data_IF_728504364565
#
_entry.id   IF_728504364565
#
_cell.length_a   1.000
_cell.length_b   1.000
_cell.length_c   1.000
_cell.angle_alpha   90.00
_cell.angle_beta   90.00
_cell.angle_gamma   90.00
#
_symmetry.space_group_name_H-M   'P 1'
#
loop_
_entity.id
_entity.type
_entity.pdbx_description
1 polymer ?
#
# COMPACT_ATOMS: atom_id res chain seq x y z
N UNK A 1 -3.26 24.17 12.96
CA UNK A 1 -4.04 22.38 12.91
C UNK A 1 -2.65 21.71 13.10
N UNK A 2 -2.57 20.32 13.44
CA UNK A 2 -1.93 19.51 13.87
C UNK A 2 -1.01 19.06 12.79
N UNK A 3 0.48 19.05 12.04
CA UNK A 3 0.47 18.60 11.17
C UNK A 3 0.45 16.89 10.52
N UNK A 4 -0.47 17.13 9.63
CA UNK A 4 0.07 14.87 9.70
C UNK A 4 1.31 14.67 9.17
N UNK A 5 1.83 13.23 9.98
CA UNK A 5 2.89 12.60 9.21
C UNK A 5 3.06 11.32 8.95
N UNK A 6 3.29 11.22 7.50
CA UNK A 6 3.31 9.85 6.98
C UNK A 6 5.02 9.10 6.53
N UNK A 7 4.92 8.09 7.16
CA UNK A 7 5.85 7.33 7.13
C UNK A 7 6.00 6.23 6.21
N UNK A 8 7.22 6.83 4.89
CA UNK A 8 6.76 5.81 3.71
C UNK A 8 7.98 4.70 3.59
N UNK A 9 7.90 3.77 3.48
CA UNK A 9 8.75 2.94 3.51
C UNK A 9 9.14 2.10 1.90
N UNK A 10 10.13 2.17 1.20
CA UNK A 10 10.62 1.80 0.31
C UNK A 10 11.08 0.41 0.68
N UNK A 11 10.56 -0.64 -0.12
CA UNK A 11 10.86 -2.02 0.25
C UNK A 11 11.71 -2.33 -0.19
N UNK A 12 12.51 -3.55 0.97
CA UNK A 12 14.00 -4.08 0.09
C UNK A 12 15.16 -3.26 0.65
N UNK A 13 16.30 -3.04 -0.34
CA UNK A 13 17.43 -2.17 0.13
C UNK A 13 18.36 -2.99 0.02
N UNK A 14 20.25 -2.65 -0.68
CA UNK A 14 21.25 -2.72 -0.30
C UNK A 14 21.29 -4.09 -1.05
N UNK A 15 22.00 -5.18 0.15
CA UNK A 15 21.89 -6.40 -0.25
C UNK A 15 20.80 -7.27 -0.89
N UNK A 16 19.45 -6.84 -0.35
CA UNK A 16 18.23 -7.14 -0.55
C UNK A 16 17.59 -6.74 -1.79
N UNK A 17 17.56 -7.33 -3.18
CA UNK A 17 17.18 -7.11 -3.95
C UNK A 17 15.86 -7.13 -4.37
N UNK A 18 14.97 -7.55 -3.21
CA UNK A 18 13.31 -7.83 -3.77
C UNK A 18 13.36 -8.94 -4.56
N UNK A 19 11.94 -9.17 -5.52
CA UNK A 19 11.93 -10.21 -6.82
C UNK A 19 12.95 -9.02 -7.56
N UNK A 20 13.49 -9.99 -8.45
CA UNK A 20 13.77 -9.55 -9.68
C UNK A 20 13.53 -10.35 -11.09
N UNK A 21 12.86 -9.07 -12.32
CA UNK A 21 13.04 -10.13 -13.13
C UNK A 21 13.49 -9.56 -14.58
N UNK A 22 13.86 -10.12 -15.55
CA UNK A 22 14.75 -9.52 -16.86
C UNK A 22 16.06 -8.21 -15.84
N UNK A 23 16.56 -8.64 -15.26
CA UNK A 23 17.51 -7.37 -14.10
C UNK A 23 16.72 -6.38 -13.43
N UNK A 24 15.82 -5.99 -13.89
CA UNK A 24 14.73 -5.00 -13.13
C UNK A 24 14.80 -5.70 -11.86
N UNK A 25 14.89 -4.79 -10.73
CA UNK A 25 14.99 -5.15 -8.93
C UNK A 25 14.16 -4.42 -8.56
N UNK A 26 12.89 -5.03 -7.39
CA UNK A 26 12.16 -4.15 -7.02
C UNK A 26 12.68 -3.13 -5.94
N UNK A 27 13.75 -3.26 -5.51
CA UNK A 27 14.45 -2.21 -4.69
C UNK A 27 14.24 -1.04 -5.35
N UNK A 28 14.28 -1.06 -6.64
CA UNK A 28 15.21 -0.09 -7.18
C UNK A 28 14.07 0.72 -7.84
N UNK A 29 12.93 0.29 -8.21
CA UNK A 29 11.50 0.62 -8.66
C UNK A 29 10.67 1.34 -7.08
N UNK A 30 10.46 0.71 -6.35
CA UNK A 30 9.79 1.26 -4.76
C UNK A 30 11.13 2.48 -4.28
N UNK A 31 12.04 2.40 -4.44
CA UNK A 31 12.68 3.86 -3.98
C UNK A 31 12.52 4.64 -4.61
N UNK A 32 12.51 4.96 -5.86
CA UNK A 32 12.16 5.91 -6.60
C UNK A 32 10.65 5.90 -6.53
N UNK A 33 9.92 4.86 -6.49
CA UNK A 33 8.68 5.51 -6.15
C UNK A 33 7.79 6.40 -4.76
N UNK A 34 8.57 5.90 -3.64
CA UNK A 34 8.57 6.27 -2.31
C UNK A 34 8.83 8.14 -2.37
N UNK A 35 10.01 8.11 -2.90
CA UNK A 35 10.65 9.04 -3.04
C UNK A 35 9.86 10.33 -3.93
N UNK A 36 9.10 10.00 -4.60
CA UNK A 36 8.11 10.29 -5.33
C UNK A 36 7.26 10.89 -4.68
N UNK A 37 6.34 9.61 -4.28
CA UNK A 37 5.47 10.09 -3.34
C UNK A 37 5.20 11.04 -2.24
N UNK A 38 6.70 10.63 -1.67
CA UNK A 38 6.83 11.83 -0.40
C UNK A 38 7.21 13.29 -1.34
N UNK A 39 7.74 13.57 -1.77
CA UNK A 39 7.81 14.39 -2.49
C UNK A 39 6.34 15.24 -2.74
N UNK A 40 5.56 14.99 -3.45
CA UNK A 40 3.92 14.93 -3.43
C UNK A 40 3.47 15.28 -2.10
N UNK A 41 3.76 14.31 -1.02
CA UNK A 41 3.12 14.92 0.22
C UNK A 41 3.71 16.06 1.09
N UNK A 42 4.66 16.47 0.81
CA UNK A 42 5.61 17.70 1.55
C UNK A 42 4.99 18.55 0.68
N UNK A 43 4.92 18.94 -0.47
CA UNK A 43 4.16 20.00 -1.86
C UNK A 43 2.44 20.27 -0.74
N UNK A 44 2.17 19.26 -0.25
CA UNK A 44 0.82 19.23 -0.10
C UNK A 44 0.61 19.37 1.28
N UNK A 45 1.61 19.67 2.17
CA UNK A 45 1.99 19.99 3.35
C UNK A 45 1.77 19.26 4.54
N UNK A 46 2.09 17.77 3.62
CA UNK A 46 2.53 16.99 5.17
C UNK A 46 3.71 16.87 5.35
N UNK A 47 4.19 16.00 6.87
CA UNK A 47 5.21 16.03 6.82
C UNK A 47 5.55 14.28 6.50
N UNK A 48 6.78 14.43 6.22
CA UNK A 48 7.32 12.52 5.67
C UNK A 48 8.51 12.34 6.12
N UNK A 49 8.33 11.14 6.81
CA UNK A 49 9.70 10.53 7.08
C UNK A 49 9.98 9.28 6.50
N UNK A 50 10.95 9.13 6.00
CA UNK A 50 11.57 8.44 4.59
C UNK A 50 12.44 7.38 5.55
N UNK A 51 11.69 5.95 5.49
CA UNK A 51 12.46 4.60 6.00
C UNK A 51 14.13 4.85 5.79
N UNK A 52 13.62 4.27 3.91
CA UNK A 52 14.91 5.05 3.98
C UNK A 52 14.73 5.53 2.63
N UNK A 53 15.75 6.57 1.92
CA UNK A 53 15.98 7.26 1.51
C UNK A 53 17.16 6.98 0.10
N UNK A 54 17.97 6.27 0.30
CA UNK A 54 18.99 5.71 -0.86
C UNK A 54 18.93 3.92 -0.82
N UNK A 55 20.02 3.65 -1.39
CA UNK A 55 20.13 1.81 -1.45
C UNK A 55 20.47 1.41 -0.29
N UNK A 56 20.28 1.61 1.02
CA UNK A 56 20.70 0.74 2.02
C UNK A 56 19.62 -0.25 2.37
N UNK A 57 19.97 -1.63 3.17
CA UNK A 57 19.27 -2.51 3.80
C UNK A 57 19.04 -2.52 5.28
N UNK A 58 17.83 -2.38 5.26
CA UNK A 58 17.18 -2.15 7.02
C UNK A 58 16.01 -3.41 7.24
N UNK A 59 16.32 -3.84 8.30
CA UNK A 59 15.18 -4.91 8.71
C UNK A 59 13.99 -4.84 8.45
N UNK A 60 12.90 -5.40 8.47
CA UNK A 60 11.69 -5.44 8.61
C UNK A 60 11.57 -4.94 9.80
N UNK A 61 11.75 -5.10 10.74
CA UNK A 61 11.94 -4.99 12.73
C UNK A 61 12.40 -3.59 12.93
N UNK A 62 13.94 -3.47 11.96
CA UNK A 62 14.49 -1.60 11.99
C UNK A 62 13.45 -0.64 11.61
N UNK A 63 13.12 -1.04 10.33
CA UNK A 63 12.00 -0.46 9.33
C UNK A 63 10.92 0.25 10.26
N UNK A 64 9.84 -0.99 10.54
CA UNK A 64 8.50 -0.28 11.72
C UNK A 64 9.55 -0.22 13.25
N UNK A 65 10.29 -0.22 13.52
CA UNK A 65 10.92 0.72 14.50
C UNK A 65 11.24 2.28 14.20
N UNK A 66 11.78 2.21 13.01
CA UNK A 66 12.26 3.84 12.73
C UNK A 66 10.87 4.26 12.82
N UNK A 67 9.83 3.93 11.83
CA UNK A 67 8.27 4.73 11.60
C UNK A 67 8.00 4.75 13.05
N UNK A 68 8.07 4.05 14.05
CA UNK A 68 7.63 4.07 15.47
C UNK A 68 8.11 5.17 15.70
N UNK A 69 9.12 5.69 16.23
CA UNK A 69 9.93 6.78 16.45
C UNK A 69 9.81 7.68 15.88
N UNK A 70 9.25 7.85 15.00
CA UNK A 70 9.31 9.41 14.05
C UNK A 70 8.30 10.15 14.15
N UNK A 71 6.81 8.98 15.12
CA UNK A 71 5.40 10.12 15.33
C UNK A 71 4.76 10.07 14.59
N UNK A 72 5.20 9.63 13.27
CA UNK A 72 4.27 8.99 12.26
C UNK A 72 2.81 8.76 12.20
N UNK A 73 1.83 9.18 11.77
CA UNK A 73 0.44 9.22 11.92
C UNK A 73 0.26 7.84 11.01
N UNK A 74 0.92 7.36 9.80
CA UNK A 74 0.29 6.99 8.98
C UNK A 74 1.90 6.14 8.73
N UNK A 75 1.63 4.72 7.94
CA UNK A 75 2.45 4.38 7.43
C UNK A 75 2.13 3.41 6.16
N UNK A 76 3.10 3.83 4.81
CA UNK A 76 3.27 3.08 3.59
C UNK A 76 4.70 2.68 3.15
N UNK A 77 3.85 1.43 3.15
CA UNK A 77 5.08 0.26 2.74
C UNK A 77 4.86 0.37 1.24
N UNK A 78 6.31 0.88 0.42
CA UNK A 78 5.98 0.05 -1.38
C UNK A 78 6.78 -0.72 -1.42
N UNK A 79 6.23 -1.34 -2.24
CA UNK A 79 7.00 -2.73 -2.91
C UNK A 79 6.56 -3.13 -4.56
N UNK A 80 6.79 -4.49 -5.07
CA UNK A 80 6.13 -4.81 -6.16
C UNK A 80 5.96 -5.98 -6.13
N UNK A 81 4.63 -6.62 -6.62
CA UNK A 81 4.45 -8.31 -6.42
C UNK A 81 5.11 -9.12 -7.38
N UNK A 82 5.33 -10.53 -6.30
CA UNK A 82 6.17 -11.63 -7.95
C UNK A 82 4.80 -12.88 -7.98
N UNK A 83 5.15 -13.61 -8.98
CA UNK A 83 4.27 -14.63 -8.49
C UNK A 83 5.30 -16.04 -9.66
N UNK A 84 5.13 -17.13 -8.98
CA UNK A 84 6.34 -18.11 -9.61
C UNK A 84 5.73 -18.03 -11.53
N UNK A 85 5.37 -18.16 -12.07
CA UNK A 85 5.15 -17.99 -13.37
C UNK A 85 4.91 -16.41 -14.08
N UNK A 86 6.07 -15.72 -14.60
CA UNK A 86 5.84 -14.52 -15.05
C UNK A 86 4.67 -14.41 -15.93
N UNK A 87 4.30 -13.11 -15.95
CA UNK A 87 2.88 -13.14 -16.92
C UNK A 87 1.99 -13.95 -16.26
N UNK A 88 1.65 -14.10 -15.21
CA UNK A 88 0.25 -15.39 -14.46
C UNK A 88 -0.56 -14.16 -14.11
N UNK A 89 0.22 -12.98 -13.32
CA UNK A 89 -1.46 -12.00 -12.42
C UNK A 89 -0.58 -10.96 -12.91
N UNK A 90 -1.16 -9.77 -12.68
CA UNK A 90 -1.50 -8.68 -12.68
C UNK A 90 -2.34 -7.80 -12.08
N UNK A 91 -2.10 -6.03 -11.31
CA UNK A 91 -2.82 -5.94 -10.62
C UNK A 91 -2.12 -5.21 -9.39
N UNK A 92 -3.13 -4.33 -8.85
CA UNK A 92 -2.32 -3.85 -7.72
C UNK A 92 -2.96 -4.70 -6.44
N UNK A 93 -2.22 -4.73 -5.21
CA UNK A 93 -3.22 -5.36 -3.90
C UNK A 93 -2.80 -4.41 -2.86
N UNK A 94 -3.12 -4.25 -1.70
CA UNK A 94 -3.00 -3.97 -0.65
C UNK A 94 -2.99 -4.87 0.56
N UNK A 95 -1.73 -4.73 1.48
CA UNK A 95 -1.47 -5.81 2.45
C UNK A 95 -1.90 -5.01 3.77
N UNK A 96 -2.99 -5.72 4.51
CA UNK A 96 -2.60 -5.38 5.82
C UNK A 96 -2.64 -6.16 7.13
N UNK A 97 -2.55 -5.60 8.02
CA UNK A 97 -3.10 -6.13 9.54
C UNK A 97 -3.77 -7.46 9.71
N UNK A 98 -4.84 -6.75 9.63
CA UNK A 98 -6.47 -7.04 9.75
C UNK A 98 -7.27 -6.17 8.84
N UNK A 99 -8.21 -6.34 8.55
CA UNK A 99 -9.14 -6.16 7.84
C UNK A 99 -9.68 -4.71 8.69
N UNK A 100 -10.12 -3.37 8.74
CA UNK A 100 -11.06 -2.87 9.10
C UNK A 100 -10.30 -1.43 9.53
N UNK A 101 -11.33 -0.20 9.65
CA UNK A 101 -10.58 0.92 10.35
C UNK A 101 -10.24 1.69 9.20
N UNK A 102 -9.09 2.65 9.28
CA UNK A 102 -8.34 3.82 9.22
C UNK A 102 -7.30 3.12 7.62
N UNK A 103 -6.84 1.68 8.46
CA UNK A 103 -5.88 1.04 7.20
C UNK A 103 -6.60 0.16 6.19
N UNK A 104 -7.75 -0.47 6.11
CA UNK A 104 -8.23 -0.51 5.31
C UNK A 104 -8.88 0.94 4.32
N UNK A 105 -9.54 1.62 4.83
CA UNK A 105 -10.01 2.77 3.96
C UNK A 105 -8.20 3.08 3.31
N UNK A 106 -7.28 3.58 4.22
CA UNK A 106 -5.59 3.70 3.43
C UNK A 106 -5.87 2.80 1.64
N UNK A 107 -6.11 1.82 1.98
CA UNK A 107 -5.86 0.48 1.30
C UNK A 107 -6.51 0.75 0.04
N UNK A 108 -7.89 1.14 0.37
CA UNK A 108 -9.08 1.02 -0.40
C UNK A 108 -8.74 2.53 -1.48
N UNK A 109 -8.01 3.67 -0.59
CA UNK A 109 -8.01 4.93 -1.53
C UNK A 109 -6.82 4.57 -2.45
N UNK A 110 -5.91 4.14 -1.92
CA UNK A 110 -4.72 3.96 -2.65
C UNK A 110 -5.02 3.15 -4.00
N UNK A 111 -5.96 1.81 -3.62
CA UNK A 111 -6.02 0.74 -4.73
C UNK A 111 -6.87 1.22 -5.95
N UNK A 112 -7.61 2.21 -5.27
CA UNK A 112 -8.57 2.49 -6.31
C UNK A 112 -8.01 3.74 -7.58
N UNK A 113 -7.58 4.78 -7.21
CA UNK A 113 -6.15 5.83 -7.73
C UNK A 113 -5.41 4.59 -8.50
N UNK A 114 -4.96 3.96 -7.85
CA UNK A 114 -4.24 2.91 -8.88
C UNK A 114 -5.06 1.66 -9.73
N UNK A 115 -6.03 1.59 -9.59
CA UNK A 115 -6.76 1.10 -10.63
C UNK A 115 -7.70 2.14 -11.76
N UNK A 116 -7.64 3.11 -11.28
CA UNK A 116 -8.07 4.55 -12.37
C UNK A 116 -6.85 5.05 -13.32
N UNK A 117 -5.72 4.47 -13.05
CA UNK A 117 -4.25 4.59 -14.11
C UNK A 117 -4.46 3.47 -14.96
N UNK A 118 -5.00 2.34 -14.89
CA UNK A 118 -5.16 1.10 -15.65
C UNK A 118 -5.01 -0.18 -14.56
N UNK A 119 -4.73 -0.29 -13.34
CA UNK A 119 -3.89 -1.57 -13.15
C UNK A 119 -5.56 -2.16 -13.13
N UNK A 120 -5.68 -3.54 -12.61
CA UNK A 120 -6.02 -4.39 -11.78
C UNK A 120 -6.32 -4.40 -10.43
N UNK A 121 -7.78 -3.54 -10.12
CA UNK A 121 -7.47 -3.78 -8.49
C UNK A 121 -7.95 -5.84 -8.12
N UNK A 122 -6.83 -5.77 -6.94
CA UNK A 122 -6.78 -7.06 -7.22
C UNK A 122 -7.30 -7.15 -5.07
N UNK A 123 -7.83 -6.05 -4.75
CA UNK A 123 -8.72 -5.89 -3.47
C UNK A 123 -7.15 -5.75 -1.99
N UNK A 124 -7.74 -5.74 -0.74
CA UNK A 124 -7.18 -5.71 0.28
C UNK A 124 -7.27 -7.54 0.46
N UNK A 125 -5.86 -7.87 1.09
CA UNK A 125 -5.44 -9.01 1.76
C UNK A 125 -5.20 -8.83 3.31
N UNK A 126 -5.42 -10.08 4.04
CA UNK A 126 -4.80 -9.91 5.89
C UNK A 126 -3.78 -10.75 5.82
N UNK A 127 -2.60 -9.73 5.96
CA UNK A 127 -0.84 -10.39 6.36
C UNK A 127 -0.45 -10.19 7.69
N UNK A 128 -1.12 -10.76 8.64
CA UNK A 128 -0.68 -10.39 10.17
C UNK A 128 0.52 -10.76 10.71
N UNK A 129 1.23 -11.97 9.44
CA UNK A 129 2.75 -12.20 10.06
C UNK A 129 3.87 -11.00 9.34
N UNK A 130 3.16 -10.33 8.47
CA UNK A 130 4.57 -9.26 7.92
C UNK A 130 4.78 -8.18 8.88
N UNK A 131 6.19 -8.49 9.59
CA UNK A 131 6.70 -7.85 10.07
C UNK A 131 6.30 -5.97 10.39
N UNK A 132 6.44 -5.69 9.29
CA UNK A 132 6.20 -4.28 9.21
C UNK A 132 4.65 -3.51 9.36
N UNK A 133 3.84 -4.52 9.10
CA UNK A 133 2.40 -4.35 9.51
C UNK A 133 2.18 -4.64 10.84
N UNK A 134 2.83 -5.50 11.73
CA UNK A 134 2.57 -6.19 12.84
C UNK A 134 3.41 -5.40 13.81
N UNK A 135 4.34 -4.79 13.69
CA UNK A 135 5.10 -4.20 14.25
C UNK A 135 4.88 -2.77 14.86
N UNK A 136 3.95 -2.13 13.47
CA UNK A 136 3.93 -0.66 13.28
C UNK A 136 2.85 -0.25 14.08
N UNK A 137 2.96 1.24 14.77
CA UNK A 137 1.79 1.39 16.13
C UNK A 137 0.66 2.24 15.62
N UNK A 138 0.92 2.98 13.94
CA UNK A 138 -0.29 3.39 13.28
C UNK A 138 -0.55 2.87 12.36
N UNK A 139 -2.01 3.20 12.16
CA UNK A 139 -2.63 2.28 10.72
C UNK A 139 -1.78 2.39 9.84
N UNK A 140 -1.34 1.05 9.17
CA UNK A 140 -0.36 0.71 8.05
C UNK A 140 -0.92 -0.05 7.02
N UNK A 141 -0.33 -0.07 6.12
CA UNK A 141 -0.25 -0.70 4.73
C UNK A 141 0.93 -0.88 4.28
N UNK A 142 0.75 -1.87 3.03
CA UNK A 142 1.69 -2.41 2.45
C UNK A 142 1.01 -2.24 0.63
N UNK A 143 1.62 -1.81 0.05
CA UNK A 143 0.76 -1.91 -1.13
C UNK A 143 1.77 -2.29 -2.33
N UNK A 144 1.57 -3.13 -2.95
CA UNK A 144 2.13 -4.19 -4.45
C UNK A 144 1.71 -3.41 -5.46
N UNK A 145 2.72 -2.47 -5.90
CA UNK A 145 2.19 -1.53 -7.51
C UNK A 145 2.18 -2.59 -8.05
N UNK A 146 1.60 -3.32 -8.87
CA UNK A 146 1.47 -4.23 -9.80
C UNK A 146 2.76 -5.18 -9.87
N UNK A 147 2.78 -6.40 -9.93
CA UNK A 147 3.45 -7.44 -10.52
C UNK A 147 5.06 -7.08 -11.49
N UNK A 148 6.21 -7.21 -10.60
CA UNK A 148 7.71 -7.00 -11.42
C UNK A 148 7.72 -7.98 -12.67
N UNK A 149 7.50 -9.08 -11.91
CA UNK A 149 7.09 -10.21 -13.43
C UNK A 149 5.86 -10.20 -14.57
N UNK A 150 5.34 -8.97 -14.26
CA UNK A 150 3.84 -8.53 -15.28
C UNK A 150 4.63 -7.97 -16.82
N UNK A 151 4.94 -8.00 -17.79
CA UNK A 151 4.92 -7.38 -18.63
C UNK A 151 3.70 -6.29 -18.96
N UNK A 152 2.72 -6.72 -18.31
CA UNK A 152 1.49 -6.15 -18.66
C UNK A 152 1.96 -4.52 -17.34
N UNK A 153 1.68 -5.49 -15.77
CA UNK A 153 2.54 -4.22 -15.27
C UNK A 153 3.55 -2.99 -15.79
N UNK A 154 4.55 -3.56 -15.44
CA UNK A 154 5.73 -3.10 -15.60
C UNK A 154 5.75 -1.68 -16.90
N UNK A 155 4.58 -2.08 -18.32
CA UNK A 155 4.22 -1.12 -19.02
C UNK A 155 3.61 -0.10 -18.07
N UNK A 156 2.24 -0.52 -17.77
CA UNK A 156 1.79 0.47 -16.88
C UNK A 156 2.68 1.28 -16.07
N UNK A 157 3.29 0.88 -15.20
CA UNK A 157 3.91 1.14 -14.37
C UNK A 157 5.31 2.35 -14.69
N UNK A 158 6.08 1.97 -16.09
CA UNK A 158 6.92 2.94 -16.84
C UNK A 158 6.25 4.14 -17.74
N UNK A 159 4.90 3.76 -17.96
CA UNK A 159 4.72 4.79 -18.69
C UNK A 159 3.89 5.61 -18.00
N UNK A 160 3.44 5.03 -16.90
CA UNK A 160 2.45 6.02 -15.75
C UNK A 160 2.75 6.73 -14.54
N UNK A 161 4.45 6.55 -14.28
CA UNK A 161 5.30 6.24 -13.29
C UNK A 161 4.75 7.75 -12.51
N UNK A 162 4.78 9.06 -12.64
CA UNK A 162 4.03 10.36 -12.49
C UNK A 162 2.93 9.97 -11.81
N UNK A 163 2.17 9.72 -12.85
CA UNK A 163 0.61 9.19 -12.00
C UNK A 163 -0.10 8.37 -11.10
N UNK A 164 1.35 7.32 -11.07
CA UNK A 164 1.20 6.16 -10.18
C UNK A 164 1.54 6.93 -9.02
N UNK A 165 2.70 7.65 -8.78
CA UNK A 165 3.03 8.53 -7.45
C UNK A 165 2.00 9.48 -6.96
N UNK A 166 1.36 10.05 -7.96
CA UNK A 166 0.37 10.99 -7.46
C UNK A 166 -1.33 10.21 -6.80
N UNK A 167 -1.20 8.97 -8.03
CA UNK A 167 -2.37 8.62 -7.04
C UNK A 167 -1.56 7.70 -5.91
N UNK A 168 -0.93 7.33 -5.18
CA UNK A 168 -0.82 6.83 -4.31
C UNK A 168 -0.61 8.44 -3.09
N UNK A 169 -0.39 9.09 -3.54
CA UNK A 169 -0.26 10.54 -2.66
C UNK A 169 -1.42 10.90 -2.40
N UNK A 170 -2.33 10.69 -3.66
CA UNK A 170 -4.23 10.88 -3.51
C UNK A 170 -5.20 10.40 -2.72
N UNK A 171 -4.42 8.78 -2.67
CA UNK A 171 -5.14 8.04 -1.48
C UNK A 171 -4.76 8.31 -0.20
N UNK A 172 -3.51 8.74 0.40
CA UNK A 172 -3.13 8.91 1.32
C UNK A 172 -3.96 10.12 1.86
N UNK A 173 -3.79 11.57 1.18
CA UNK A 173 -4.72 13.07 1.21
C UNK A 173 -6.12 12.54 1.64
N UNK A 174 -6.48 11.65 0.64
CA UNK A 174 -8.01 11.49 0.63
C UNK A 174 -8.36 10.91 2.35
N UNK A 175 -7.44 9.70 2.32
CA UNK A 175 -7.63 8.82 4.00
C UNK A 175 -6.94 10.29 5.17
N UNK A 176 -6.06 10.99 5.13
CA UNK A 176 -6.48 12.35 6.21
C UNK A 176 -7.54 13.00 6.10
N UNK A 177 -7.74 13.19 5.02
CA UNK A 177 -8.88 14.12 5.13
C UNK A 177 -10.30 13.99 5.60
N UNK A 178 -10.47 12.25 5.51
CA UNK A 178 -11.92 11.47 5.52
C UNK A 178 -11.66 11.37 7.00
N UNK A 179 -10.31 11.22 7.65
CA UNK A 179 -10.35 10.35 9.26
C UNK A 179 -10.22 12.18 9.77
N UNK A 180 -10.17 13.42 9.44
CA UNK A 180 -9.96 14.28 10.36
C UNK A 180 -11.38 14.98 9.82
N UNK A 181 -12.26 14.41 9.21
CA UNK A 181 -13.86 14.88 9.72
C UNK A 181 -14.34 14.89 11.11
N UNK A 182 -14.48 15.38 11.59
CA UNK A 182 -15.60 15.37 12.50
C UNK A 182 -17.07 14.60 12.75
N UNK A 183 -16.97 13.28 13.39
CA UNK A 183 -18.28 12.69 12.75
C UNK A 183 -19.72 13.57 12.43
N UNK A 184 -20.14 13.70 11.51
CA UNK A 184 -21.31 14.07 11.61
C UNK A 184 -22.11 13.15 12.58
N UNK A 185 -22.86 13.37 13.09
CA UNK A 185 -24.03 13.18 14.15
C UNK A 185 -24.69 11.73 12.82
N UNK A 186 -25.08 10.82 13.35
CA UNK A 186 -25.50 9.83 12.48
C UNK A 186 -26.86 10.75 12.44
N UNK A 187 -27.99 11.12 11.57
CA UNK A 187 -28.84 11.51 11.85
C UNK A 187 -29.82 10.17 11.89
N UNK A 188 -30.84 10.13 12.95
CA UNK A 188 -31.59 8.49 13.22
C UNK A 188 -32.50 8.26 11.84
N UNK A 189 -31.94 7.12 11.85
CA UNK A 189 -32.68 6.76 10.25
C UNK A 189 -34.37 6.74 10.93
N UNK A 190 -35.00 7.44 10.21
CA UNK A 190 -36.07 6.42 10.56
C UNK A 190 -36.47 5.21 9.73
N UNK A 191 -37.09 4.21 10.80
CA UNK A 191 -37.36 2.89 10.33
C UNK A 191 -38.66 3.14 9.03
N UNK A 192 -38.57 2.94 8.23
CA UNK A 192 -39.58 2.37 7.48
C UNK A 192 -39.22 1.03 6.95
N UNK A 193 -40.34 -0.04 7.17
CA UNK A 193 -40.74 -1.52 6.58
C UNK A 193 -40.36 -1.38 5.73
N UNK A 194 -39.96 -2.72 4.89
CA UNK A 194 -40.29 -3.56 4.08
C UNK A 194 -39.29 -3.65 3.29
N UNK A 195 -38.10 -4.89 2.75
CA UNK A 195 -38.91 -5.96 1.49
C UNK A 195 -37.47 -7.08 1.49
N UNK A 196 -37.40 -7.99 1.40
CA UNK A 196 -36.46 -8.93 1.40
C UNK A 196 -36.60 -9.59 0.27
N UNK A 197 -35.30 -9.46 -0.68
CA UNK A 197 -34.73 -10.16 -1.71
C UNK A 197 -33.86 -10.96 -1.40
N UNK A 198 -33.58 -11.89 -1.37
CA UNK A 198 -32.50 -12.68 -1.19
C UNK A 198 -31.84 -12.98 -2.74
N UNK A 199 -30.48 -12.56 -2.61
CA UNK A 199 -29.42 -12.96 -3.99
C UNK A 199 -28.47 -13.24 -3.38
N UNK A 200 -28.52 -15.21 -3.53
CA UNK A 200 -27.01 -15.36 -3.44
C UNK A 200 -26.18 -15.44 -4.44
N UNK A 201 -24.51 -14.96 -4.00
CA UNK A 201 -23.39 -14.90 -5.04
C UNK A 201 -22.47 -15.75 -4.45
N UNK A 202 -22.12 -16.22 -4.90
CA UNK A 202 -21.09 -17.43 -5.00
C UNK A 202 -19.67 -16.68 -5.72
N UNK A 203 -18.83 -16.15 -4.71
CA UNK A 203 -17.61 -15.63 -4.73
C UNK A 203 -16.21 -16.99 -4.38
N UNK A 204 -16.21 -17.44 -6.10
CA UNK A 204 -15.13 -18.75 -5.45
C UNK A 204 -13.96 -17.07 -5.52
N UNK A 205 -12.93 -16.65 -4.69
CA UNK A 205 -11.80 -15.76 -4.94
C UNK A 205 -10.70 -16.70 -4.76
N UNK A 206 -9.96 -17.10 -5.33
CA UNK A 206 -8.62 -17.94 -5.34
C UNK A 206 -7.66 -17.31 -4.77
N UNK A 207 -7.03 -17.90 -3.57
CA UNK A 207 -6.00 -17.32 -2.79
C UNK A 207 -4.89 -17.42 -3.85
N UNK A 208 -4.49 -16.04 -4.21
CA UNK A 208 -2.87 -15.84 -4.77
C UNK A 208 -2.16 -15.96 -3.85
N UNK A 209 -0.90 -17.02 -3.76
CA UNK A 209 0.00 -17.08 -3.25
C UNK A 209 1.61 -16.02 -3.28
N UNK A 210 1.52 -14.94 -2.60
CA UNK A 210 2.75 -14.06 -2.63
C UNK A 210 4.02 -15.27 -2.75
N UNK A 211 5.01 -15.22 -3.55
CA UNK A 211 6.16 -16.11 -3.65
C UNK A 211 7.22 -14.83 -4.14
N UNK A 212 8.04 -14.32 -2.90
CA UNK A 212 8.90 -13.70 -3.07
C UNK A 212 9.73 -12.58 -1.89
N UNK A 213 8.72 -12.41 -0.84
CA UNK A 213 8.89 -12.68 0.79
C UNK A 213 9.78 -13.69 1.30
N UNK A 214 11.07 -13.67 1.70
CA UNK A 214 11.96 -14.22 1.99
C UNK A 214 12.19 -13.98 3.66
N UNK A 215 11.09 -13.59 4.53
CA UNK A 215 10.20 -13.22 5.58
C UNK A 215 11.59 -14.57 6.44
N UNK A 216 12.64 -13.78 7.09
CA UNK A 216 13.74 -14.72 7.81
C UNK A 216 12.63 -14.53 9.31
N UNK A 217 12.16 -15.69 9.31
CA UNK A 217 11.62 -16.10 10.40
C UNK A 217 12.88 -15.93 11.46
N UNK A 218 12.74 -15.07 12.66
CA UNK A 218 14.00 -14.94 13.34
C UNK A 218 12.98 -14.66 15.18
#
# INVERSE_FOLDING_TARGET
MAQYKVAIDAGHGGSDPGAVYNGRQEKDDVLRLAMAVGKILENSGVDVFYVRNDDTYETPFKKATDANNSGADLFVSLHRNSSEIPNRYSGVESLVYADGGTRSLLADNINSELSAIGFNNLGIDERPNLVVLKRTKMPAVLVETGFINSDTDNRIFDDNFNKIAQGIADGILTTIYQTNRPSKQARPVSADSGNTVSSENDSSAGHYRVIGQNVLMG
#
